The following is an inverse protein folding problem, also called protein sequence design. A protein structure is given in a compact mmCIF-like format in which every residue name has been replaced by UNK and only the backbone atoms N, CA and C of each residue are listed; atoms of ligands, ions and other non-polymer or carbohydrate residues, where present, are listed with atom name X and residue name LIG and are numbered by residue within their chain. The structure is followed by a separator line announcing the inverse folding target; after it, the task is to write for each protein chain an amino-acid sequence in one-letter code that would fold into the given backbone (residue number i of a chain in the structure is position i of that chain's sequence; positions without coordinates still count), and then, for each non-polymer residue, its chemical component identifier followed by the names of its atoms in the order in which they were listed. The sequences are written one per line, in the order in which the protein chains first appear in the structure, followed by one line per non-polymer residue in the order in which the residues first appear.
data_IF_348102418991
#
_entry.id   IF_348102418991
#
_cell.length_a   1.000
_cell.length_b   1.000
_cell.length_c   1.000
_cell.angle_alpha   90.00
_cell.angle_beta   90.00
_cell.angle_gamma   90.00
#
_symmetry.space_group_name_H-M   'P 1'
#
loop_
_entity.id
_entity.type
_entity.pdbx_description
1 polymer ?
#
# COMPACT_ATOMS: atom_id res chain seq x y z
N UNK A 1 -4.24 -15.58 -9.86
CA UNK A 1 -4.42 -14.35 -9.22
C UNK A 1 -4.28 -14.88 -7.51
N UNK A 2 -3.37 -14.34 -6.94
CA UNK A 2 -3.64 -14.95 -5.17
C UNK A 2 -4.03 -14.34 -4.21
N UNK A 3 -5.07 -13.44 -5.06
CA UNK A 3 -6.04 -12.53 -3.90
C UNK A 3 -7.29 -12.44 -4.90
N UNK A 4 -8.05 -13.74 -5.13
CA UNK A 4 -9.44 -13.64 -5.94
C UNK A 4 -10.08 -14.00 -4.84
N UNK A 5 -10.82 -12.53 -4.28
CA UNK A 5 -11.67 -12.38 -3.04
C UNK A 5 -10.69 -11.72 -1.68
N UNK A 6 -9.49 -11.46 -2.09
CA UNK A 6 -8.49 -11.50 -0.39
C UNK A 6 -8.56 -10.44 -0.26
N UNK A 7 -8.45 -10.07 1.15
CA UNK A 7 -8.33 -8.86 1.90
C UNK A 7 -7.15 -8.28 2.00
N UNK A 8 -7.51 -6.96 1.86
CA UNK A 8 -6.05 -6.00 1.53
C UNK A 8 -5.12 -5.84 3.03
N UNK A 9 -5.25 -6.05 4.32
CA UNK A 9 -5.10 -7.24 5.18
C UNK A 9 -4.09 -8.07 4.70
N UNK A 10 -4.86 -9.14 4.37
CA UNK A 10 -3.82 -9.99 3.95
C UNK A 10 -2.58 -10.09 2.83
N UNK A 11 -2.49 -9.00 1.75
CA UNK A 11 -1.71 -8.26 1.01
C UNK A 11 -0.41 -7.83 1.94
N UNK A 12 -1.22 -7.07 3.00
CA UNK A 12 -0.49 -6.33 3.90
C UNK A 12 0.60 -7.46 4.75
N UNK A 13 -0.18 -8.13 5.08
CA UNK A 13 0.68 -9.29 5.88
C UNK A 13 1.40 -10.16 5.00
N UNK A 14 1.27 -10.22 4.03
CA UNK A 14 2.25 -10.94 3.03
C UNK A 14 3.84 -9.96 2.94
N UNK A 15 3.09 -8.72 2.49
CA UNK A 15 4.24 -7.74 2.11
C UNK A 15 5.18 -7.87 3.39
N UNK A 16 4.76 -7.85 4.90
CA UNK A 16 5.57 -7.23 6.23
C UNK A 16 6.35 -8.42 6.15
N UNK A 17 5.75 -9.99 6.34
CA UNK A 17 6.29 -11.11 6.29
C UNK A 17 7.70 -11.03 5.31
N UNK A 18 7.30 -11.03 3.79
CA UNK A 18 8.62 -10.35 2.79
C UNK A 18 9.46 -9.83 3.60
N UNK A 19 9.14 -8.29 3.75
CA UNK A 19 10.04 -7.38 4.23
C UNK A 19 10.88 -8.41 5.45
N UNK A 20 10.35 -8.73 6.49
CA UNK A 20 11.27 -9.27 7.42
C UNK A 20 12.07 -10.57 7.02
N UNK A 21 11.82 -11.41 6.10
CA UNK A 21 12.30 -12.31 5.61
C UNK A 21 13.51 -12.12 4.71
N UNK A 22 13.21 -10.80 3.73
CA UNK A 22 14.52 -10.21 3.11
C UNK A 22 15.49 -9.47 4.31
N UNK A 23 14.89 -9.03 5.19
CA UNK A 23 16.14 -8.35 6.27
C UNK A 23 16.96 -9.41 6.77
N UNK A 24 16.28 -10.84 7.12
CA UNK A 24 17.18 -11.69 7.43
C UNK A 24 18.30 -12.20 6.62
N UNK A 25 17.43 -12.67 5.52
CA UNK A 25 18.32 -13.10 4.14
C UNK A 25 18.49 -12.71 3.42
N UNK A 26 18.33 -11.47 2.57
CA UNK A 26 18.15 -10.87 1.16
C UNK A 26 18.88 -9.21 1.23
N UNK A 27 19.13 -9.14 0.01
CA UNK A 27 18.77 -7.20 -0.18
C UNK A 27 18.14 -6.44 0.77
N UNK A 28 18.46 -5.36 0.75
CA UNK A 28 17.57 -4.25 1.57
C UNK A 28 15.83 -4.29 1.00
N UNK A 29 14.75 -4.64 1.76
CA UNK A 29 13.67 -4.80 1.12
C UNK A 29 13.02 -3.11 0.64
N UNK A 30 12.39 -3.42 -0.11
CA UNK A 30 11.53 -1.87 -0.50
C UNK A 30 10.77 -1.45 0.40
N UNK A 31 10.95 -0.23 1.05
CA UNK A 31 10.67 -0.03 1.96
C UNK A 31 9.47 0.65 2.16
N UNK A 32 8.94 1.20 0.82
CA UNK A 32 7.22 1.95 0.20
C UNK A 32 6.25 1.42 0.84
N UNK A 33 6.07 0.37 1.33
CA UNK A 33 4.72 -0.02 1.95
C UNK A 33 4.53 0.09 3.44
N UNK A 34 5.58 0.47 4.29
CA UNK A 34 5.79 1.03 5.85
C UNK A 34 5.02 1.56 6.10
N UNK A 35 4.31 1.32 7.62
CA UNK A 35 3.61 2.25 7.84
C UNK A 35 3.66 3.81 8.16
N UNK A 36 5.09 3.83 7.46
CA UNK A 36 5.38 6.06 7.21
C UNK A 36 6.46 5.90 6.17
N UNK A 37 6.19 4.38 5.17
CA UNK A 37 6.25 4.62 4.17
C UNK A 37 6.28 5.55 2.84
N UNK A 38 7.09 5.91 1.85
CA UNK A 38 6.77 6.50 0.77
C UNK A 38 5.52 6.67 0.01
N UNK A 39 4.42 4.97 0.14
CA UNK A 39 3.44 4.97 -0.49
C UNK A 39 2.51 5.78 0.45
N UNK A 40 2.31 5.32 1.89
CA UNK A 40 1.72 6.21 2.63
C UNK A 40 1.48 7.62 3.02
N UNK A 41 2.87 7.89 3.11
CA UNK A 41 3.26 9.55 2.50
C UNK A 41 2.42 10.14 1.82
N UNK A 42 2.24 9.62 0.32
CA UNK A 42 1.42 9.76 -0.83
C UNK A 42 0.35 9.64 -0.68
N UNK A 43 -0.77 9.06 -0.27
CA UNK A 43 -1.47 8.00 -0.03
C UNK A 43 -2.72 9.48 0.91
N UNK A 44 -1.91 9.13 1.87
CA UNK A 44 -3.00 9.95 2.90
C UNK A 44 -3.86 11.54 2.07
N UNK A 45 -3.05 12.11 1.85
CA UNK A 45 -3.77 13.75 0.89
C UNK A 45 -4.40 13.04 0.00
N UNK A 46 -4.53 12.12 -0.21
CA UNK A 46 -5.75 11.26 -1.96
C UNK A 46 -6.47 10.62 -1.49
N UNK A 47 -6.46 10.21 -0.45
CA UNK A 47 -7.78 9.89 1.01
C UNK A 47 -8.71 10.98 1.57
N UNK A 48 -7.87 12.32 1.46
CA UNK A 48 -8.42 13.36 2.31
C UNK A 48 -8.18 13.56 4.24
N UNK A 49 -6.98 12.73 4.17
CA UNK A 49 -6.62 12.97 5.70
C UNK A 49 -4.88 14.10 5.51
N UNK A 50 -5.33 14.60 6.51
CA UNK A 50 -4.47 15.45 6.84
C UNK A 50 -2.66 15.27 7.94
N UNK A 51 -3.34 13.91 8.05
CA UNK A 51 -2.45 12.80 8.90
C UNK A 51 -2.18 11.37 8.86
N UNK A 52 -1.07 10.36 8.97
CA UNK A 52 -0.99 9.07 8.89
C UNK A 52 -2.14 9.06 9.73
N UNK A 53 -3.01 7.06 9.04
CA UNK A 53 -4.11 6.45 10.09
C UNK A 53 -3.24 5.33 10.89
N UNK A 54 -3.39 5.83 11.78
CA UNK A 54 -2.78 4.34 12.93
C UNK A 54 -3.50 3.42 12.37
N UNK A 55 -4.01 2.92 11.26
CA UNK A 55 -4.93 1.60 11.40
C UNK A 55 -3.99 0.96 9.94
N UNK A 56 -2.81 1.91 8.89
CA UNK A 56 -2.60 1.59 8.28
C UNK A 56 -3.59 2.23 6.73
N UNK A 57 -2.36 1.50 5.57
CA UNK A 57 -3.17 1.84 4.44
C UNK A 57 -3.99 0.88 3.91
N UNK A 58 -4.21 -0.49 4.25
CA UNK A 58 -4.95 -1.61 4.09
C UNK A 58 -6.22 -1.14 5.04
N UNK A 59 -6.59 -0.83 6.02
CA UNK A 59 -8.15 -0.02 5.73
C UNK A 59 -8.71 0.51 5.73
N UNK A 60 -7.67 1.95 5.22
CA UNK A 60 -8.09 2.98 4.67
C UNK A 60 -8.85 3.12 3.42
N UNK A 61 -7.66 2.15 2.58
CA UNK A 61 -8.13 1.75 1.35
C UNK A 61 -9.36 1.07 1.20
N UNK A 62 -9.69 -0.03 2.04
CA UNK A 62 -10.89 -0.67 2.05
C UNK A 62 -12.37 0.66 2.53
N UNK A 63 -12.17 1.39 3.59
CA UNK A 63 -13.17 2.29 3.18
C UNK A 63 -13.20 2.89 2.30
N UNK A 64 -12.34 3.58 1.86
CA UNK A 64 -12.29 4.30 1.07
C UNK A 64 -13.20 3.43 -0.49
N UNK A 65 -12.86 1.97 -0.85
CA UNK A 65 -13.88 1.28 -1.60
C UNK A 65 -14.95 1.35 -1.46
N UNK A 66 -14.90 0.87 -0.28
CA UNK A 66 -16.64 0.94 0.44
C UNK A 66 -17.61 1.86 0.11
N UNK A 67 -16.72 3.36 0.34
CA UNK A 67 -18.10 4.33 0.02
C UNK A 67 -17.82 4.90 -1.02
N UNK A 68 -17.27 4.20 -2.42
CA UNK A 68 -17.15 4.27 -3.98
C UNK A 68 -17.83 2.96 -4.72
N UNK A 69 -18.33 1.89 -4.06
CA UNK A 69 -18.61 0.43 -4.44
C UNK A 69 -17.55 -0.35 -4.97
N UNK A 70 -15.87 0.22 -4.62
CA UNK A 70 -15.71 -0.42 -5.75
C UNK A 70 -15.02 -1.57 -5.03
N UNK A 71 -13.81 -2.65 -5.79
CA UNK A 71 -13.31 -3.58 -4.89
C UNK A 71 -11.93 -2.97 -4.36
N UNK A 72 -11.64 -3.05 -2.92
CA UNK A 72 -10.72 -2.40 -2.08
C UNK A 72 -8.95 -2.99 -3.24
N UNK A 73 -9.31 -4.46 -3.49
CA UNK A 73 -7.71 -4.21 -4.08
C UNK A 73 -8.31 -4.09 -5.80
N UNK A 74 -8.71 -3.54 -6.57
CA UNK A 74 -8.44 -3.19 -7.51
C UNK A 74 -8.47 -1.17 -7.33
N UNK A 75 -9.08 -0.84 -6.36
CA UNK A 75 -8.74 0.87 -5.63
C UNK A 75 -7.45 0.70 -5.33
N UNK A 76 -6.40 -0.02 -4.76
CA UNK A 76 -5.00 -0.33 -3.71
C UNK A 76 -3.80 -0.69 -5.36
N UNK A 77 -4.70 -1.57 -6.74
CA UNK A 77 -3.71 -1.39 -7.93
C UNK A 77 -3.70 0.14 -8.89
N UNK A 78 -4.85 0.70 -8.89
CA UNK A 78 -4.99 1.89 -9.41
C UNK A 78 -3.70 3.19 -8.51
N UNK A 79 -4.21 2.99 -7.60
CA UNK A 79 -3.19 3.91 -6.19
C UNK A 79 -2.10 3.67 -6.41
N UNK A 80 -1.71 2.38 -6.60
CA UNK A 80 -0.25 1.57 -6.97
C UNK A 80 0.33 2.00 -8.47
N UNK A 81 -0.27 2.28 -9.25
CA UNK A 81 0.07 2.47 -10.91
C UNK A 81 0.37 4.02 -10.61
N UNK A 82 -0.75 5.01 -9.77
CA UNK A 82 -0.33 6.24 -10.09
C UNK A 82 0.65 6.77 -9.26
N UNK A 83 0.71 6.31 -7.98
CA UNK A 83 2.04 6.08 -6.96
C UNK A 83 3.31 5.92 -7.75
N UNK A 84 3.63 4.77 -8.67
CA UNK A 84 4.71 4.59 -9.04
C UNK A 84 5.01 5.43 -10.47
N UNK A 85 3.70 6.03 -11.13
CA UNK A 85 3.91 6.73 -12.32
C UNK A 85 4.38 8.37 -11.94
N UNK A 86 4.01 8.69 -10.49
CA UNK A 86 4.81 10.06 -10.10
C UNK A 86 6.12 9.93 -9.37
N UNK A 87 6.59 8.73 -8.68
CA UNK A 87 7.92 8.10 -8.42
C UNK A 87 8.86 7.11 -8.81
N UNK A 88 7.97 7.08 -10.72
CA UNK A 88 9.90 6.59 -11.28
C UNK A 88 9.54 7.59 -12.77
N UNK A 89 10.62 7.99 -12.71
CA UNK A 89 12.25 7.78 -12.01
C UNK A 89 12.28 9.39 -11.89
N UNK A 90 12.26 9.50 -10.57
CA UNK A 90 13.86 10.71 -10.47
C UNK A 90 14.87 9.73 -9.67
N UNK A 91 15.28 9.30 -10.86
CA UNK A 91 16.62 8.41 -10.83
C UNK A 91 17.87 9.70 -10.83
N UNK A 92 18.33 10.03 -9.56
CA UNK A 92 19.61 10.54 -9.93
C UNK A 92 20.34 9.39 -9.48
#
# INVERSE_FOLDING_TARGET
MFVRKGSLLELQSILYGYRVASEIYGPAAVMDFEHQGPFTAWLWPRLGMSYGSPLGWAVEITKAAEATDRPAVELFFDLLDEFKAEYAPRAR
#
